data_IF_460884132571
#
_entry.id   IF_460884132571
#
_cell.length_a   1.000
_cell.length_b   1.000
_cell.length_c   1.000
_cell.angle_alpha   90.00
_cell.angle_beta   90.00
_cell.angle_gamma   90.00
#
_symmetry.space_group_name_H-M   'P 1'
#
loop_
_entity.id
_entity.type
_entity.pdbx_description
1 polymer ?
#
# COMPACT_ATOMS: atom_id res chain seq x y z
N UNK A 1 -11.19 -14.52 4.48
CA UNK A 1 -10.03 -14.48 4.97
C UNK A 1 -9.58 -12.93 5.36
N UNK A 2 -8.40 -12.19 6.16
CA UNK A 2 -8.22 -11.12 6.10
C UNK A 2 -7.56 -10.66 4.72
N UNK A 3 -7.53 -11.31 4.04
CA UNK A 3 -6.41 -11.16 3.00
C UNK A 3 -7.58 -12.06 1.77
N UNK A 4 -8.09 -10.98 1.14
CA UNK A 4 -9.01 -12.02 -0.33
C UNK A 4 -7.96 -12.55 -1.55
N UNK A 5 -8.27 -13.12 -2.48
CA UNK A 5 -7.73 -13.48 -4.12
C UNK A 5 -6.54 -12.48 -4.53
N UNK A 6 -7.72 -11.39 -4.48
CA UNK A 6 -7.78 -10.40 -5.82
C UNK A 6 -6.08 -9.51 -4.96
N UNK A 7 -6.34 -8.91 -3.19
CA UNK A 7 -5.78 -8.75 -2.43
C UNK A 7 -4.13 -9.88 -2.58
N UNK A 8 -4.36 -11.09 -2.58
CA UNK A 8 -3.23 -11.93 -2.80
C UNK A 8 -1.96 -11.44 -3.78
N UNK A 9 -3.10 -11.11 -5.13
CA UNK A 9 -2.58 -11.06 -6.42
C UNK A 9 -2.07 -9.69 -6.32
N UNK A 10 -2.22 -8.75 -5.94
CA UNK A 10 -1.75 -7.23 -5.75
C UNK A 10 -0.24 -7.78 -4.80
N UNK A 11 -0.45 -8.06 -4.42
CA UNK A 11 0.88 -8.23 -3.35
C UNK A 11 2.20 -9.34 -3.58
N UNK A 12 1.29 -10.20 -4.80
CA UNK A 12 2.51 -11.07 -5.50
C UNK A 12 3.22 -9.84 -6.53
N UNK A 13 2.30 -9.10 -7.35
CA UNK A 13 3.07 -7.98 -8.36
C UNK A 13 3.66 -6.99 -7.78
N UNK A 14 3.46 -6.29 -6.48
CA UNK A 14 4.40 -5.87 -5.64
C UNK A 14 5.28 -6.64 -5.25
N UNK A 15 5.45 -7.64 -4.98
CA UNK A 15 6.68 -8.28 -4.57
C UNK A 15 7.93 -8.46 -5.69
N UNK A 16 6.95 -8.38 -6.93
CA UNK A 16 8.31 -8.84 -8.41
C UNK A 16 8.69 -7.37 -8.59
N UNK A 17 7.76 -6.33 -8.18
CA UNK A 17 8.17 -4.85 -8.61
C UNK A 17 9.29 -4.43 -7.69
N UNK A 18 9.07 -4.80 -6.22
CA UNK A 18 9.74 -4.55 -5.34
C UNK A 18 11.33 -5.27 -5.46
N UNK A 19 11.20 -6.43 -6.40
CA UNK A 19 12.22 -7.52 -6.41
C UNK A 19 12.96 -6.85 -7.26
N UNK A 20 12.37 -6.19 -8.39
CA UNK A 20 13.28 -5.48 -9.91
C UNK A 20 14.07 -4.52 -9.22
N UNK A 21 13.26 -3.80 -8.89
CA UNK A 21 13.47 -2.66 -8.16
C UNK A 21 14.89 -2.40 -7.30
N UNK A 22 14.58 -3.32 -6.44
CA UNK A 22 16.04 -3.56 -4.91
C UNK A 22 16.78 -4.37 -5.77
N UNK A 23 16.76 -5.00 -6.48
CA UNK A 23 18.19 -6.37 -6.80
C UNK A 23 18.20 -7.14 -5.68
N UNK A 24 17.17 -7.50 -5.14
CA UNK A 24 17.44 -7.72 -3.26
C UNK A 24 16.11 -8.59 -3.17
N UNK A 25 16.27 -10.28 -3.31
CA UNK A 25 14.85 -10.80 -3.05
C UNK A 25 14.86 -11.12 -1.84
N UNK A 26 15.95 -10.72 -1.05
CA UNK A 26 15.77 -10.85 1.11
C UNK A 26 14.96 -9.51 1.11
N UNK A 27 15.27 -8.34 0.59
CA UNK A 27 14.19 -7.29 1.03
C UNK A 27 13.42 -6.90 0.34
N UNK A 28 12.84 -7.77 -0.68
CA UNK A 28 11.50 -7.65 -1.26
C UNK A 28 10.72 -8.32 -0.57
N UNK A 29 11.05 -9.71 0.22
CA UNK A 29 10.40 -10.43 1.15
C UNK A 29 10.25 -9.67 2.46
N UNK A 30 11.25 -9.07 3.00
CA UNK A 30 10.76 -8.97 4.14
C UNK A 30 10.28 -7.32 4.45
N UNK A 31 10.26 -6.85 2.86
CA UNK A 31 9.03 -5.59 2.60
C UNK A 31 7.99 -5.90 2.85
N UNK A 32 7.41 -7.35 2.20
CA UNK A 32 6.15 -7.71 2.06
C UNK A 32 5.55 -8.55 2.87
N UNK A 33 6.42 -9.22 3.71
CA UNK A 33 6.41 -9.34 5.17
C UNK A 33 5.77 -8.54 6.01
N UNK A 34 6.57 -7.56 6.14
CA UNK A 34 6.38 -6.21 7.12
C UNK A 34 4.72 -5.79 6.66
N UNK A 35 4.63 -5.57 5.34
CA UNK A 35 3.16 -5.04 4.97
C UNK A 35 2.55 -6.23 5.68
N UNK A 36 2.16 -7.54 5.22
CA UNK A 36 1.22 -8.46 5.82
C UNK A 36 0.99 -8.35 6.89
N UNK A 37 2.23 -8.24 7.46
CA UNK A 37 2.22 -8.20 9.58
C UNK A 37 1.11 -7.30 9.87
N UNK A 38 1.53 -6.12 8.88
CA UNK A 38 0.70 -4.35 9.45
C UNK A 38 -0.38 -5.09 9.23
N UNK A 39 -1.21 -5.08 7.96
CA UNK A 39 -2.48 -5.37 7.65
C UNK A 39 -3.23 -6.14 8.57
N UNK A 40 -2.61 -7.25 8.46
CA UNK A 40 -3.20 -8.14 9.48
C UNK A 40 -3.16 -7.82 11.00
N UNK A 41 -2.22 -7.10 11.15
CA UNK A 41 -2.44 -6.40 13.18
C UNK A 41 -4.14 -5.53 13.33
N UNK A 42 -3.84 -4.71 11.93
CA UNK A 42 -5.18 -3.17 12.16
C UNK A 42 -6.21 -4.18 12.25
N UNK A 43 -6.51 -5.41 10.91
CA UNK A 43 -7.53 -5.74 10.48
C UNK A 43 -8.19 -7.12 12.11
N UNK A 44 -6.91 -7.47 13.19
CA UNK A 44 -7.47 -7.53 14.09
C UNK A 44 -7.87 -7.19 14.76
N UNK A 45 -7.15 -5.73 15.27
CA UNK A 45 -7.36 -4.96 16.03
C UNK A 45 -9.07 -4.44 15.74
N UNK A 46 -9.35 -4.36 14.24
CA UNK A 46 -10.85 -3.55 14.16
C UNK A 46 -11.41 -4.99 14.31
N UNK A 47 -11.53 -6.08 13.60
CA UNK A 47 -12.65 -7.29 14.29
C UNK A 47 -12.87 -7.02 15.58
N UNK A 48 -11.73 -6.96 16.29
CA UNK A 48 -11.68 -7.04 17.80
C UNK A 48 -12.60 -6.23 18.36
N UNK A 49 -13.11 -4.65 17.57
CA UNK A 49 -13.55 -3.85 18.70
C UNK A 49 -12.25 -2.83 19.63
N UNK A 50 -10.68 -3.24 18.68
CA UNK A 50 -9.97 -2.73 19.91
C UNK A 50 -9.73 -1.00 19.90
N UNK A 51 -10.07 -0.76 18.77
CA UNK A 51 -10.60 0.44 18.66
C UNK A 51 -11.23 1.62 19.32
N UNK A 52 -10.78 2.82 19.88
CA UNK A 52 -11.95 3.74 21.01
C UNK A 52 -12.68 4.45 19.78
N UNK A 53 -13.61 5.67 20.18
CA UNK A 53 -14.02 6.27 19.00
C UNK A 53 -13.35 7.12 18.09
N UNK A 54 -12.07 7.80 18.79
CA UNK A 54 -11.02 8.48 17.74
C UNK A 54 -10.75 8.06 17.21
N UNK A 55 -10.11 6.51 17.75
CA UNK A 55 -9.37 5.70 16.85
C UNK A 55 -10.46 5.35 15.06
N UNK A 56 -11.37 5.05 15.42
CA UNK A 56 -12.51 4.40 14.28
C UNK A 56 -12.51 5.52 13.59
N UNK A 57 -12.57 7.05 13.74
CA UNK A 57 -12.82 8.32 13.27
C UNK A 57 -11.36 8.52 12.29
N UNK A 58 -9.97 7.63 12.60
CA UNK A 58 -9.09 7.78 11.84
C UNK A 58 -8.77 6.23 11.14
N UNK A 59 -10.14 5.28 11.20
CA UNK A 59 -9.81 4.73 10.20
C UNK A 59 -10.67 5.01 9.02
N UNK A 60 -11.90 5.83 9.26
CA UNK A 60 -12.42 6.34 8.42
C UNK A 60 -11.22 7.05 7.56
N UNK A 61 -10.75 8.03 8.20
CA UNK A 61 -9.63 8.88 7.26
C UNK A 61 -8.54 7.92 6.79
N UNK A 62 -8.36 7.02 7.05
CA UNK A 62 -7.62 6.07 6.69
C UNK A 62 -8.15 5.64 5.09
N UNK A 63 -9.68 4.74 5.38
CA UNK A 63 -9.90 4.42 4.12
C UNK A 63 -10.00 5.49 3.11
N UNK A 64 -10.73 6.24 3.69
CA UNK A 64 -10.71 7.29 2.84
C UNK A 64 -9.48 7.93 1.66
N UNK A 65 -8.24 7.82 2.35
CA UNK A 65 -7.23 7.99 1.82
C UNK A 65 -6.62 7.33 0.91
N UNK A 66 -6.55 5.65 1.20
CA UNK A 66 -6.46 4.41 0.71
C UNK A 66 -7.08 4.60 -0.81
N UNK A 67 -8.41 5.12 -0.33
CA UNK A 67 -9.39 4.72 -1.53
C UNK A 67 -9.04 6.32 -2.39
N UNK A 68 -8.55 7.36 -2.24
CA UNK A 68 -7.94 8.01 -2.90
C UNK A 68 -6.70 7.88 -3.51
N UNK A 69 -6.18 6.94 -2.71
CA UNK A 69 -4.14 6.86 -3.29
C UNK A 69 -4.85 5.85 -4.54
N UNK A 70 -5.68 4.73 -4.23
CA UNK A 70 -5.84 3.39 -5.40
C UNK A 70 -6.46 4.55 -6.30
N UNK A 71 -7.45 5.37 -6.43
CA UNK A 71 -7.77 5.55 -7.51
C UNK A 71 -6.86 6.31 -8.25
N UNK A 72 -5.87 7.19 -7.45
CA UNK A 72 -4.94 8.27 -8.47
C UNK A 72 -3.68 7.21 -8.90
N UNK A 73 -3.51 5.86 -7.88
CA UNK A 73 -2.43 4.60 -8.98
C UNK A 73 -3.21 4.27 -10.42
N UNK A 74 -4.35 3.88 -10.42
CA UNK A 74 -5.23 3.62 -11.11
C UNK A 74 -5.24 4.71 -12.33
N UNK A 75 -5.63 6.06 -12.24
CA UNK A 75 -5.23 6.87 -13.03
C UNK A 75 -4.25 7.22 -13.70
N UNK A 76 -3.03 7.45 -13.13
CA UNK A 76 -1.98 7.70 -13.67
C UNK A 76 -1.13 6.17 -14.57
N UNK A 77 -2.13 5.44 -14.62
CA UNK A 77 -1.56 3.85 -15.32
C UNK A 77 -2.58 4.39 -16.66
N UNK A 78 -3.65 4.75 -16.23
CA UNK A 78 -4.50 4.50 -17.42
C UNK A 78 -4.56 5.60 -18.57
N UNK A 79 -4.16 6.62 -17.63
CA UNK A 79 -3.88 8.35 -18.58
C UNK A 79 -2.66 8.41 -18.72
N UNK A 80 -2.38 8.80 -19.98
CA UNK A 80 -1.05 8.65 -20.14
C UNK A 80 -0.71 9.75 -19.54
N UNK A 81 0.47 10.63 -19.41
CA UNK A 81 1.25 11.81 -19.41
C UNK A 81 0.64 12.57 -17.94
N UNK A 82 -0.22 11.70 -17.34
CA UNK A 82 -0.39 12.02 -15.67
C UNK A 82 0.02 11.61 -14.67
N UNK A 83 1.05 11.06 -14.82
CA UNK A 83 2.01 10.14 -13.55
C UNK A 83 2.88 10.98 -13.10
N UNK A 84 2.31 11.50 -11.80
CA UNK A 84 3.15 12.04 -10.73
C UNK A 84 3.70 11.58 -9.81
N UNK A 85 4.87 11.06 -9.51
CA UNK A 85 5.65 10.78 -8.62
C UNK A 85 5.41 11.33 -7.56
N UNK A 86 5.70 12.87 -7.45
CA UNK A 86 5.57 13.67 -5.91
C UNK A 86 4.27 13.68 -5.30
N UNK A 87 3.06 13.49 -6.35
CA UNK A 87 1.89 13.43 -5.70
C UNK A 87 1.61 11.87 -4.91
N UNK A 88 2.12 11.03 -5.90
CA UNK A 88 1.69 9.50 -5.33
C UNK A 88 2.63 9.29 -4.27
N UNK A 89 3.95 9.69 -4.12
CA UNK A 89 4.49 9.71 -2.68
C UNK A 89 3.84 10.36 -1.90
N UNK A 90 3.91 11.59 -2.08
CA UNK A 90 2.89 12.27 -0.87
C UNK A 90 1.37 11.66 -0.39
N UNK A 91 1.06 11.02 -1.46
CA UNK A 91 -0.35 10.13 -0.85
C UNK A 91 -0.36 9.31 0.09
N UNK A 92 0.94 8.07 -0.07
CA UNK A 92 1.67 6.97 0.36
C UNK A 92 1.67 7.88 1.44
N UNK A 93 2.71 8.61 2.07
CA UNK A 93 2.94 9.53 3.46
C UNK A 93 2.16 9.81 3.85
N UNK A 94 0.93 10.47 3.23
CA UNK A 94 -0.59 10.54 4.43
C UNK A 94 -1.10 9.10 4.81
N UNK A 95 -1.19 7.99 3.72
CA UNK A 95 -1.39 6.88 4.31
C UNK A 95 -0.71 6.62 5.59
N UNK A 96 0.57 6.57 5.21
CA UNK A 96 1.66 5.89 6.66
C UNK A 96 1.42 6.68 7.84
N UNK A 97 1.25 7.70 7.89
CA UNK A 97 1.11 8.83 8.83
C UNK A 97 -0.34 8.68 9.86
N UNK A 98 -1.33 8.36 9.03
CA UNK A 98 -2.67 7.67 9.47
C UNK A 98 -2.39 6.20 10.18
N UNK A 99 -1.69 5.33 9.55
CA UNK A 99 -1.27 4.37 10.23
C UNK A 99 -0.30 4.16 10.85
N UNK A 100 0.22 5.54 11.58
CA UNK A 100 0.98 5.29 12.48
C UNK A 100 -0.07 6.10 13.77
N UNK A 101 -1.13 7.10 13.78
CA UNK A 101 -2.01 7.23 14.40
C UNK A 101 -2.48 6.96 14.77
N UNK A 102 -3.35 5.67 13.93
CA UNK A 102 -3.97 4.79 14.62
C UNK A 102 -3.71 3.37 15.33
N UNK A 103 -2.33 3.11 15.01
CA UNK A 103 -2.23 2.32 15.81
C UNK A 103 -0.74 2.36 17.30
N UNK A 104 -0.73 3.68 17.19
CA UNK A 104 0.06 4.45 18.52
C UNK A 104 -0.22 3.40 20.01
N UNK A 105 -1.51 3.87 20.15
CA UNK A 105 -1.86 3.10 21.49
C UNK A 105 -2.04 1.71 21.30
N UNK A 106 -1.64 0.72 20.45
CA UNK A 106 -1.73 -1.14 20.67
C UNK A 106 -0.32 -1.16 20.15
N UNK A 107 0.48 -0.72 19.52
CA UNK A 107 1.66 -1.50 18.97
C UNK A 107 3.45 -1.05 19.39
N UNK A 108 3.89 -1.85 19.27
CA UNK A 108 5.12 -1.61 19.48
C UNK A 108 6.10 -1.27 18.79
N UNK A 109 7.19 -0.01 19.24
CA UNK A 109 7.95 0.46 18.23
C UNK A 109 8.36 -0.82 17.16
N UNK A 110 8.59 -1.69 17.34
CA UNK A 110 9.37 -2.96 16.13
C UNK A 110 7.68 -2.32 14.61
N UNK A 111 6.50 -2.15 15.39
CA UNK A 111 5.18 -2.27 14.36
C UNK A 111 5.63 -0.83 13.66
N UNK A 112 5.73 0.78 14.45
CA UNK A 112 6.27 1.50 13.74
C UNK A 112 7.65 1.27 12.75
N UNK A 113 8.53 0.45 12.98
CA UNK A 113 9.39 0.23 12.44
C UNK A 113 9.14 -0.26 11.19
N UNK A 114 8.22 -1.33 11.30
CA UNK A 114 7.68 -2.57 10.27
C UNK A 114 6.60 -1.21 9.35
N UNK A 115 6.02 -0.45 10.02
CA UNK A 115 5.74 1.04 8.93
C UNK A 115 6.25 1.86 8.18
N UNK A 116 7.31 2.20 8.83
CA UNK A 116 8.10 2.99 8.49
C UNK A 116 8.62 2.25 7.20
N UNK A 117 9.75 0.88 7.25
CA UNK A 117 10.05 0.53 6.62
C UNK A 117 8.96 -0.21 5.07
N UNK A 118 7.74 0.03 5.06
CA UNK A 118 6.59 -0.46 4.19
C UNK A 118 6.84 0.69 3.08
N UNK A 119 6.25 1.98 4.07
CA UNK A 119 5.69 2.38 3.34
C UNK A 119 6.64 3.88 2.90
N UNK A 120 8.22 3.88 3.32
CA UNK A 120 9.10 4.30 2.84
C UNK A 120 9.91 3.82 1.68
N UNK A 121 9.58 2.48 1.42
CA UNK A 121 9.85 1.73 -0.06
C UNK A 121 9.11 2.27 -0.81
N UNK A 122 7.94 2.03 -0.74
CA UNK A 122 6.44 1.79 -1.88
C UNK A 122 6.40 4.12 -1.99
N UNK A 123 6.95 4.83 -1.28
CA UNK A 123 6.38 6.09 -1.51
C UNK A 123 7.66 6.83 -2.08
N UNK A 124 9.20 5.98 -2.13
CA UNK A 124 10.03 6.42 -2.48
C UNK A 124 9.95 6.50 -4.16
N UNK A 125 10.50 7.99 -4.21
CA UNK A 125 9.94 8.38 -5.84
C UNK A 125 11.21 7.71 -7.04
N UNK A 126 12.11 7.27 -6.59
CA UNK A 126 12.54 6.24 -8.11
C UNK A 126 12.45 5.13 -7.83
N UNK A 127 11.68 4.68 -6.88
CA UNK A 127 10.67 3.40 -7.12
C UNK A 127 9.44 3.16 -7.70
N UNK A 128 9.09 4.46 -7.50
CA UNK A 128 7.41 4.87 -8.00
C UNK A 128 7.92 5.26 -9.75
N UNK A 129 8.94 6.02 -9.97
CA UNK A 129 9.61 6.35 -11.40
C UNK A 129 9.82 4.55 -12.14
N UNK A 130 10.25 4.03 -11.23
CA UNK A 130 10.39 1.99 -11.98
C UNK A 130 9.02 1.91 -12.48
N UNK A 131 8.08 1.88 -11.45
CA UNK A 131 6.78 1.42 -11.78
C UNK A 131 6.16 1.97 -12.42
N UNK A 132 6.16 3.14 -13.27
CA UNK A 132 5.43 3.42 -14.32
C UNK A 132 6.42 3.69 -15.16
N UNK A 133 7.68 3.63 -15.54
CA UNK A 133 8.29 3.87 -16.88
C UNK A 133 8.00 2.72 -17.73
N UNK A 134 7.67 3.96 -18.74
CA UNK A 134 6.94 3.05 -20.18
C UNK A 134 7.99 2.15 -20.62
N UNK A 135 9.74 2.36 -20.61
CA UNK A 135 10.63 1.67 -21.36
C UNK A 135 11.06 0.63 -20.43
N UNK A 136 10.70 0.37 -19.12
CA UNK A 136 10.58 -0.99 -18.07
C UNK A 136 9.84 -1.91 -17.70
N UNK A 137 10.26 -2.94 -17.96
CA UNK A 137 9.79 -4.40 -17.12
C UNK A 137 8.44 -4.43 -16.52
N UNK A 138 8.37 -3.52 -15.60
CA UNK A 138 7.21 -3.13 -14.60
C UNK A 138 6.26 -3.18 -15.00
N UNK A 139 5.44 -2.31 -16.35
CA UNK A 139 4.22 -2.54 -17.15
C UNK A 139 3.27 -3.30 -17.14
N UNK A 140 3.49 -4.68 -17.39
CA UNK A 140 2.78 -5.95 -16.82
C UNK A 140 2.37 -5.91 -15.66
N UNK A 141 3.75 -6.01 -14.83
CA UNK A 141 3.29 -5.68 -13.47
C UNK A 141 2.30 -4.94 -12.72
N UNK A 142 2.27 -3.67 -12.96
CA UNK A 142 1.64 -2.65 -12.86
C UNK A 142 0.39 -2.60 -13.44
N UNK A 143 -0.14 -3.33 -14.51
CA UNK A 143 -1.69 -3.42 -15.42
C UNK A 143 -2.21 -4.36 -14.06
N UNK A 144 -1.77 -5.38 -14.00
CA UNK A 144 -2.60 -6.59 -13.43
C UNK A 144 -2.61 -5.44 -11.52
N UNK A 145 -1.36 -4.73 -10.92
CA UNK A 145 -2.06 -4.13 -9.88
C UNK A 145 -3.58 -2.79 -9.86
N UNK A 146 -3.64 -2.51 -11.24
CA UNK A 146 -4.38 -1.55 -11.45
C UNK A 146 -5.92 -2.95 -11.80
N UNK A 147 -5.79 -3.18 -12.58
CA UNK A 147 -6.59 -4.48 -12.42
C UNK A 147 -7.54 -5.11 -11.11
N UNK A 148 -6.61 -5.58 -10.14
CA UNK A 148 -6.51 -5.62 -9.00
C UNK A 148 -7.25 -4.46 -8.08
N UNK A 149 -6.38 -3.37 -8.23
CA UNK A 149 -7.05 -2.10 -7.25
C UNK A 149 -8.73 -1.53 -7.88
N UNK A 150 -9.02 -1.82 -9.49
CA UNK A 150 -10.02 -1.68 -9.71
C UNK A 150 -11.29 -2.58 -9.29
N UNK A 151 -10.92 -3.82 -9.17
CA UNK A 151 -12.17 -4.99 -8.35
C UNK A 151 -12.16 -4.58 -7.53
N UNK A 152 -10.98 -4.61 -6.12
CA UNK A 152 -11.11 -3.84 -5.09
C UNK A 152 -12.11 -2.78 -4.73
N UNK A 153 -12.24 -1.64 -5.45
CA UNK A 153 -12.65 -0.33 -5.80
C UNK A 153 -14.63 -0.51 -5.96
N UNK A 154 -14.69 -1.39 -6.72
CA UNK A 154 -15.63 -2.11 -7.37
C UNK A 154 -16.62 -3.17 -6.27
N UNK A 155 -15.60 -3.31 -5.83
CA UNK A 155 -16.01 -4.99 -4.45
C UNK A 155 -16.51 -3.57 -2.92
N UNK A 156 -16.30 -2.47 -3.39
CA UNK A 156 -16.12 -1.57 -2.28
C UNK A 156 -15.22 -2.18 -0.67
N UNK A 157 -14.04 -3.01 -1.09
CA UNK A 157 -13.08 -3.61 -0.31
C UNK A 157 -12.34 -2.31 -0.17
N UNK A 158 -12.13 -1.34 -0.30
CA UNK A 158 -11.13 -0.09 -0.86
C UNK A 158 -12.22 1.11 -0.54
#
# INVERSE_FOLDING_TARGET
MLIDDTSSEIFDELYKVTKEHTHNKKEAHKIMKDLIKVAIKIGILYRNNQFSQEEVVIVEKLRKKLNQTAMTIVSFYEVEYTFDRSVLSKLLHECKDLVHELVQRHLTPRTHGRINHVFNHFANMEFLSTLYSLDGDCRPNLKRICEGINKLLDEKVL
#
